data_IF_785513129072
#
_entry.id   IF_785513129072
#
_cell.length_a   1.000
_cell.length_b   1.000
_cell.length_c   1.000
_cell.angle_alpha   90.00
_cell.angle_beta   90.00
_cell.angle_gamma   90.00
#
_symmetry.space_group_name_H-M   'P 1'
#
loop_
_entity.id
_entity.type
_entity.pdbx_description
1 polymer ?
#
# COMPACT_ATOMS: atom_id res chain seq x y z
N UNK A 1 6.07 1.72 2.80
CA UNK A 1 7.19 0.33 2.95
C UNK A 1 6.51 -0.68 3.20
N UNK A 2 7.68 -2.07 3.34
CA UNK A 2 6.55 -3.19 3.26
C UNK A 2 6.06 -3.53 4.24
N UNK A 3 6.21 -3.13 5.75
CA UNK A 3 5.30 -3.12 6.94
C UNK A 3 4.35 -2.51 6.56
N UNK A 4 4.08 -1.32 6.06
CA UNK A 4 2.61 -0.88 5.34
C UNK A 4 1.73 -1.25 4.18
N UNK A 5 3.08 -2.23 3.81
CA UNK A 5 1.71 -3.23 2.61
C UNK A 5 0.89 -3.85 3.29
N UNK A 6 1.57 -4.88 3.91
CA UNK A 6 0.75 -5.64 5.10
C UNK A 6 -0.22 -5.39 5.70
N UNK A 7 -0.10 -3.58 6.02
CA UNK A 7 -1.22 -3.45 6.76
C UNK A 7 -2.34 -2.77 6.02
N UNK A 8 -1.85 -2.27 4.65
CA UNK A 8 -2.86 -2.27 3.46
C UNK A 8 -3.79 -3.79 3.27
N UNK A 9 -2.65 -5.07 3.08
CA UNK A 9 -3.31 -5.78 2.77
C UNK A 9 -4.30 -6.42 4.03
N UNK A 10 -4.15 -6.53 5.29
CA UNK A 10 -4.63 -6.92 6.34
C UNK A 10 -6.53 -6.17 6.36
N UNK A 11 -6.12 -4.15 5.90
CA UNK A 11 -7.28 -4.02 6.02
C UNK A 11 -8.25 -4.28 4.61
N UNK A 12 -7.68 -4.08 3.85
CA UNK A 12 -9.04 -5.17 2.70
C UNK A 12 -9.09 -6.41 2.85
N UNK A 13 -8.70 -7.32 3.32
CA UNK A 13 -8.98 -8.73 3.95
C UNK A 13 -9.95 -8.41 5.49
N UNK A 14 -10.12 -7.60 5.91
CA UNK A 14 -11.03 -7.38 6.26
C UNK A 14 -12.26 -6.98 5.71
N UNK A 15 -12.12 -6.28 4.33
CA UNK A 15 -13.55 -5.88 3.59
C UNK A 15 -12.99 -4.30 3.01
N UNK A 16 -12.15 -3.74 3.60
CA UNK A 16 -12.06 -2.07 3.54
C UNK A 16 -11.86 -1.91 2.36
N UNK A 17 -12.33 -1.06 1.29
CA UNK A 17 -11.81 -0.38 0.09
C UNK A 17 -10.54 0.34 0.07
N UNK A 18 -9.45 0.48 0.29
CA UNK A 18 -8.33 0.97 0.26
C UNK A 18 -8.07 1.93 -0.61
N UNK A 19 -7.06 3.54 -0.69
CA UNK A 19 -6.58 4.23 -1.72
C UNK A 19 -5.35 4.77 -0.52
N UNK A 20 -4.37 4.46 -0.99
CA UNK A 20 -2.86 5.21 -0.17
C UNK A 20 -2.09 6.08 -0.73
N UNK A 21 -1.46 6.93 0.03
CA UNK A 21 -0.49 7.31 -0.44
C UNK A 21 0.27 8.03 0.56
N UNK A 22 1.94 8.07 0.49
CA UNK A 22 3.11 7.88 1.52
C UNK A 22 3.21 9.67 2.01
N UNK A 23 3.01 9.57 3.54
CA UNK A 23 3.43 10.99 4.00
C UNK A 23 4.49 11.87 3.85
N UNK A 24 5.46 11.01 3.29
CA UNK A 24 7.07 11.99 3.54
C UNK A 24 7.57 11.32 2.03
N UNK A 25 7.99 12.29 1.22
CA UNK A 25 8.25 11.97 -0.20
C UNK A 25 9.97 10.63 -0.45
N UNK A 26 10.49 10.61 0.24
CA UNK A 26 11.17 9.41 0.61
C UNK A 26 11.50 8.03 1.59
N UNK A 27 10.36 8.21 1.75
CA UNK A 27 9.84 7.12 2.37
C UNK A 27 9.12 5.86 1.92
N UNK A 28 8.96 5.94 0.44
CA UNK A 28 8.16 5.14 -0.12
C UNK A 28 9.43 3.95 -0.19
N UNK A 29 9.33 2.88 -0.31
CA UNK A 29 9.55 1.79 -0.76
C UNK A 29 9.18 1.03 -1.99
N UNK A 30 9.64 1.87 -3.08
CA UNK A 30 9.11 1.51 -4.94
C UNK A 30 8.55 -0.43 -5.02
N UNK A 31 9.64 -1.37 -4.58
CA UNK A 31 9.06 -2.70 -4.82
C UNK A 31 7.88 -3.09 -3.80
N UNK A 32 7.57 -2.24 -2.86
CA UNK A 32 6.41 -2.34 -1.84
C UNK A 32 5.12 -1.92 -2.47
N UNK A 33 5.20 -0.73 -3.26
CA UNK A 33 4.33 -0.07 -3.49
C UNK A 33 4.15 -0.39 -4.96
N UNK A 34 4.91 -0.89 -5.61
CA UNK A 34 4.45 -2.00 -6.98
C UNK A 34 3.61 -2.99 -6.42
N UNK A 35 4.18 -3.84 -5.39
CA UNK A 35 3.80 -4.74 -5.25
C UNK A 35 2.36 -4.87 -4.79
N UNK A 36 1.93 -3.64 -3.90
CA UNK A 36 0.39 -3.12 -3.69
C UNK A 36 -0.21 -2.68 -5.06
N UNK A 37 0.40 -2.22 -5.66
CA UNK A 37 -0.50 -1.61 -6.85
C UNK A 37 -0.78 -2.84 -7.92
N UNK A 38 0.15 -3.98 -7.72
CA UNK A 38 -0.17 -5.21 -8.76
C UNK A 38 -1.66 -5.59 -8.19
N UNK A 39 -1.74 -5.97 -6.75
CA UNK A 39 -2.87 -6.26 -6.17
C UNK A 39 -4.43 -5.67 -6.66
N UNK A 40 -4.49 -4.15 -6.97
CA UNK A 40 -5.46 -3.51 -7.54
C UNK A 40 -5.68 -2.05 -6.78
N UNK A 41 -5.10 -2.13 -5.62
CA UNK A 41 -5.06 -1.27 -4.43
C UNK A 41 -4.02 -0.11 -5.26
N UNK A 42 -5.02 1.24 -5.40
CA UNK A 42 -4.51 2.72 -5.73
C UNK A 42 -3.26 2.97 -5.01
N UNK A 43 -2.24 3.03 -5.25
CA UNK A 43 -0.84 3.63 -4.49
C UNK A 43 -0.26 4.93 -5.16
N UNK A 44 -0.39 6.23 -4.59
CA UNK A 44 0.12 7.75 -5.14
C UNK A 44 1.56 7.88 -4.40
#
# INVERSE_FOLDING_TARGET
TIQTAVLIETLTALGAEVTWSSCNIFSTQDHAAAAIAATGVPVF
#
